data_IF_881855163054
#
_entry.id   IF_881855163054
#
_cell.length_a   1.000
_cell.length_b   1.000
_cell.length_c   1.000
_cell.angle_alpha   90.00
_cell.angle_beta   90.00
_cell.angle_gamma   90.00
#
_symmetry.space_group_name_H-M   'P 1'
#
loop_
_entity.id
_entity.type
_entity.pdbx_description
1 polymer ?
#
# COMPACT_ATOMS: atom_id res chain seq x y z
N UNK A 1 -12.59 30.18 -54.76
CA UNK A 1 -13.40 29.41 -54.01
C UNK A 1 -12.93 28.38 -53.84
N UNK A 2 -12.48 27.14 -54.72
CA UNK A 2 -11.80 25.58 -53.73
C UNK A 2 -11.01 25.94 -52.76
N UNK A 3 -9.97 26.49 -52.60
CA UNK A 3 -9.15 27.22 -51.21
C UNK A 3 -10.02 26.69 -49.96
N UNK A 4 -10.93 27.99 -50.26
CA UNK A 4 -11.57 28.48 -49.31
C UNK A 4 -12.31 26.87 -48.80
N UNK A 5 -13.13 25.57 -49.57
CA UNK A 5 -13.83 25.07 -48.82
C UNK A 5 -12.72 24.03 -47.94
N UNK A 6 -11.75 23.73 -48.69
CA UNK A 6 -10.76 22.87 -47.86
C UNK A 6 -10.23 23.49 -46.74
N UNK A 7 -10.18 24.53 -46.73
CA UNK A 7 -9.57 25.18 -45.28
C UNK A 7 -11.09 24.94 -44.41
N UNK A 8 -12.43 25.53 -44.90
CA UNK A 8 -13.80 24.66 -43.90
C UNK A 8 -14.05 23.05 -43.79
N UNK A 9 -13.66 22.59 -44.53
CA UNK A 9 -13.31 20.79 -44.25
C UNK A 9 -12.40 20.60 -43.42
N UNK A 10 -11.60 20.93 -43.28
CA UNK A 10 -9.86 21.14 -42.54
C UNK A 10 -10.47 21.51 -41.03
N UNK A 11 -11.42 22.87 -40.84
CA UNK A 11 -11.88 22.88 -39.56
C UNK A 11 -13.06 22.66 -39.08
N UNK A 12 -14.42 21.69 -39.85
CA UNK A 12 -14.99 20.54 -39.42
C UNK A 12 -14.51 19.46 -38.75
N UNK A 13 -13.00 19.00 -39.36
CA UNK A 13 -12.27 17.36 -39.55
C UNK A 13 -11.34 18.06 -37.80
N UNK A 14 -11.43 19.06 -37.18
CA UNK A 14 -10.26 19.09 -35.89
C UNK A 14 -11.14 19.00 -34.81
N UNK A 15 -13.03 19.12 -35.06
CA UNK A 15 -13.66 18.95 -33.92
C UNK A 15 -14.25 17.77 -33.44
N UNK A 16 -13.75 16.51 -34.30
CA UNK A 16 -13.65 14.85 -33.50
C UNK A 16 -13.27 15.13 -32.15
N UNK A 17 -13.87 15.89 -31.26
CA UNK A 17 -13.76 15.87 -29.54
C UNK A 17 -14.53 14.35 -29.32
N UNK A 18 -13.27 13.59 -29.07
CA UNK A 18 -13.42 12.65 -27.68
C UNK A 18 -14.65 12.90 -27.14
N UNK A 19 -15.89 13.03 -27.11
CA UNK A 19 -16.78 13.12 -25.97
C UNK A 19 -16.51 12.46 -24.86
N UNK A 20 -16.04 13.20 -23.80
CA UNK A 20 -16.23 12.35 -22.26
C UNK A 20 -17.19 12.48 -21.47
N UNK A 21 -18.10 11.89 -20.81
CA UNK A 21 -19.28 12.22 -20.47
C UNK A 21 -18.60 11.69 -18.83
N UNK A 22 -19.04 12.98 -17.84
CA UNK A 22 -18.87 13.20 -16.77
C UNK A 22 -20.19 13.29 -16.22
N UNK A 23 -20.22 12.03 -15.23
CA UNK A 23 -21.56 11.84 -14.84
C UNK A 23 -21.40 11.82 -12.95
N UNK A 24 -22.57 12.35 -12.20
CA UNK A 24 -21.92 13.10 -10.66
C UNK A 24 -22.86 11.98 -10.05
N UNK A 25 -22.36 11.17 -9.08
CA UNK A 25 -22.28 10.24 -8.24
C UNK A 25 -23.27 11.22 -6.79
N UNK A 26 -22.17 12.17 -6.49
CA UNK A 26 -22.40 12.73 -4.87
C UNK A 26 -21.33 14.44 -5.38
N UNK A 27 -22.54 14.59 -4.83
CA UNK A 27 -21.45 16.76 -4.50
C UNK A 27 -22.42 17.08 -2.99
N UNK A 28 -21.28 16.94 -2.20
CA UNK A 28 -22.13 17.69 -0.97
C UNK A 28 -20.97 18.43 -0.10
N UNK A 29 -21.42 19.42 0.62
CA UNK A 29 -20.40 20.30 1.89
C UNK A 29 -21.24 20.16 3.04
N UNK A 30 -19.82 20.54 3.83
CA UNK A 30 -20.30 20.35 5.53
C UNK A 30 -19.49 20.99 6.04
N UNK A 31 -20.06 22.02 6.92
CA UNK A 31 -19.25 22.76 7.97
C UNK A 31 -19.11 22.08 8.73
N UNK A 32 -17.36 22.17 9.79
CA UNK A 32 -16.73 21.36 10.73
C UNK A 32 -16.27 22.75 11.15
N UNK A 33 -16.10 21.49 12.58
CA UNK A 33 -15.39 22.50 13.70
C UNK A 33 -14.45 21.45 14.33
N UNK A 34 -13.67 22.05 15.57
CA UNK A 34 -12.70 20.71 16.24
C UNK A 34 -13.27 19.49 16.64
N UNK A 35 -14.64 19.58 17.08
CA UNK A 35 -14.82 18.16 17.56
C UNK A 35 -15.58 17.25 16.24
N UNK A 36 -15.68 17.65 14.91
CA UNK A 36 -15.97 17.13 14.06
C UNK A 36 -15.11 15.91 13.40
N UNK A 37 -15.95 14.62 13.27
CA UNK A 37 -15.23 13.55 12.78
C UNK A 37 -15.93 13.16 11.53
N UNK A 38 -14.77 12.92 10.71
CA UNK A 38 -15.59 11.83 9.52
C UNK A 38 -15.25 10.78 9.32
N UNK A 39 -16.40 9.41 9.69
CA UNK A 39 -16.42 8.23 9.50
C UNK A 39 -16.73 8.43 7.79
N UNK A 40 -15.78 7.00 7.12
CA UNK A 40 -16.17 6.29 5.89
C UNK A 40 -16.25 4.89 6.03
N UNK A 41 -16.86 5.02 5.27
CA UNK A 41 -17.14 3.16 4.95
C UNK A 41 -17.50 3.02 3.71
N UNK A 42 -16.24 2.28 3.10
CA UNK A 42 -16.19 2.30 1.71
C UNK A 42 -15.42 1.14 1.26
N UNK A 43 -16.29 0.32 0.02
CA UNK A 43 -15.40 -0.68 -0.94
C UNK A 43 -15.61 -0.50 -1.95
N UNK A 44 -14.35 -1.06 -2.48
CA UNK A 44 -14.34 -0.86 -4.26
C UNK A 44 -14.20 0.62 -4.42
N UNK A 45 -14.04 1.66 -3.87
CA UNK A 45 -13.59 3.18 -4.46
C UNK A 45 -12.55 3.49 -4.29
N UNK A 46 -12.36 4.38 -5.16
CA UNK A 46 -10.71 5.58 -5.41
C UNK A 46 -10.70 6.81 -4.40
N UNK A 47 -10.43 7.00 -3.58
CA UNK A 47 -10.38 7.98 -3.29
C UNK A 47 -8.83 8.97 -3.02
N UNK A 48 -9.37 10.12 -3.23
CA UNK A 48 -7.99 10.90 -3.20
C UNK A 48 -8.34 11.93 -1.79
N UNK A 49 -7.64 11.99 -0.82
CA UNK A 49 -8.16 13.26 -0.12
C UNK A 49 -6.89 14.16 0.32
N UNK A 50 -7.58 15.52 -0.35
CA UNK A 50 -6.87 16.99 -0.48
C UNK A 50 -7.66 17.86 0.75
N UNK A 51 -6.19 18.67 1.27
CA UNK A 51 -5.92 19.48 2.35
C UNK A 51 -7.69 20.74 1.81
N UNK A 52 -8.59 21.25 2.38
CA UNK A 52 -9.10 22.24 2.66
C UNK A 52 -8.87 23.42 3.35
N UNK A 53 -8.75 24.72 2.09
CA UNK A 53 -8.60 25.96 2.42
C UNK A 53 -9.19 26.91 3.85
N UNK A 54 -10.51 25.78 4.04
CA UNK A 54 -11.51 26.71 4.82
C UNK A 54 -11.72 25.52 5.73
N UNK A 55 -12.85 25.87 6.48
CA UNK A 55 -13.65 24.54 7.54
C UNK A 55 -14.73 23.80 7.03
N UNK A 56 -14.54 23.35 6.29
CA UNK A 56 -15.80 22.98 5.01
C UNK A 56 -14.98 21.51 4.65
N UNK A 57 -15.70 20.43 4.75
CA UNK A 57 -16.01 19.14 4.07
C UNK A 57 -16.23 19.16 2.95
N UNK A 58 -15.72 19.01 1.68
CA UNK A 58 -16.42 18.74 0.81
C UNK A 58 -16.20 17.22 0.08
N UNK A 59 -17.30 16.75 -0.79
CA UNK A 59 -17.22 15.58 -0.87
C UNK A 59 -17.05 15.76 -2.93
N UNK A 60 -16.49 15.28 -3.88
CA UNK A 60 -17.22 15.48 -4.86
C UNK A 60 -16.71 14.36 -5.66
N UNK A 61 -17.79 13.35 -5.78
CA UNK A 61 -17.63 12.01 -6.39
C UNK A 61 -18.35 11.71 -7.96
N UNK A 62 -17.45 11.69 -8.76
CA UNK A 62 -17.70 11.65 -9.99
C UNK A 62 -16.61 10.46 -11.06
N UNK A 63 -17.50 9.76 -12.14
CA UNK A 63 -17.46 9.30 -12.75
C UNK A 63 -17.39 9.66 -14.42
N UNK A 64 -15.96 9.60 -14.63
CA UNK A 64 -15.82 9.99 -16.41
C UNK A 64 -16.06 8.71 -17.27
N UNK A 65 -16.66 8.92 -18.14
CA UNK A 65 -16.95 7.85 -19.14
C UNK A 65 -15.95 8.43 -20.33
N UNK A 66 -15.15 7.35 -21.55
CA UNK A 66 -14.56 7.96 -22.64
C UNK A 66 -15.71 6.71 -23.62
N UNK A 67 -16.55 7.49 -24.21
CA UNK A 67 -17.30 6.45 -26.05
C UNK A 67 -17.91 5.12 -25.28
N UNK A 68 -18.44 5.52 -24.41
CA UNK A 68 -19.14 4.22 -23.62
C UNK A 68 -21.27 4.72 -24.15
N UNK A 69 -21.58 3.12 -24.38
CA UNK A 69 -22.50 3.20 -24.10
C UNK A 69 -23.65 3.53 -22.93
N UNK A 70 -24.65 4.08 -23.65
CA UNK A 70 -26.11 4.28 -22.25
C UNK A 70 -26.44 3.31 -21.19
N UNK A 71 -25.95 1.97 -21.95
CA UNK A 71 -26.10 0.98 -21.53
C UNK A 71 -25.22 0.28 -19.71
N UNK A 72 -23.99 0.74 -20.39
CA UNK A 72 -22.90 0.61 -19.85
C UNK A 72 -22.78 1.79 -18.65
N UNK A 73 -22.97 2.86 -18.97
CA UNK A 73 -22.97 3.79 -18.11
C UNK A 73 -24.36 3.68 -16.96
N UNK A 74 -25.48 3.12 -16.91
CA UNK A 74 -26.65 2.77 -16.68
C UNK A 74 -26.15 1.59 -15.57
N UNK A 75 -25.41 0.59 -16.00
CA UNK A 75 -24.84 -0.41 -15.17
C UNK A 75 -23.95 0.14 -14.25
N UNK A 76 -23.32 0.98 -14.95
CA UNK A 76 -21.83 1.23 -13.64
C UNK A 76 -22.83 2.26 -12.67
N UNK A 77 -23.51 3.09 -13.15
CA UNK A 77 -24.76 3.89 -11.68
C UNK A 77 -25.27 2.94 -10.92
N UNK A 78 -26.08 2.17 -11.75
CA UNK A 78 -26.49 0.81 -10.96
C UNK A 78 -26.02 -0.14 -9.73
N UNK A 79 -24.71 -0.29 -9.65
CA UNK A 79 -23.73 -0.52 -9.35
C UNK A 79 -23.06 0.27 -8.08
N UNK A 80 -23.36 1.50 -8.04
CA UNK A 80 -22.42 2.64 -6.54
C UNK A 80 -24.02 2.95 -6.05
N UNK A 81 -23.69 2.29 -4.89
CA UNK A 81 -24.52 3.18 -3.97
C UNK A 81 -23.68 3.88 -3.12
N UNK A 82 -24.23 5.61 -2.63
CA UNK A 82 -23.24 6.27 -2.28
C UNK A 82 -24.32 7.17 -1.42
N UNK A 83 -24.22 6.99 -0.08
CA UNK A 83 -24.38 7.66 0.97
C UNK A 83 -23.68 9.01 1.78
N UNK A 84 -24.39 9.98 2.68
CA UNK A 84 -23.59 10.25 3.43
C UNK A 84 -25.41 11.29 4.24
N UNK A 85 -24.61 11.54 5.59
CA UNK A 85 -25.60 12.21 6.78
C UNK A 85 -24.37 12.73 7.32
N UNK A 86 -24.38 13.84 7.94
CA UNK A 86 -24.31 14.37 9.68
C UNK A 86 -25.60 14.78 10.50
N UNK A 87 -24.81 14.33 11.68
CA UNK A 87 -25.37 14.30 12.57
C UNK A 87 -24.51 14.83 13.68
N UNK A 88 -25.40 15.86 14.18
CA UNK A 88 -24.06 17.28 15.11
C UNK A 88 -22.76 17.21 14.43
N UNK A 89 -21.85 16.17 15.02
CA UNK A 89 -20.55 16.71 14.46
C UNK A 89 -20.08 15.34 14.15
N UNK A 90 -20.43 14.61 13.11
CA UNK A 90 -20.43 13.08 12.88
C UNK A 90 -20.70 13.28 11.15
N UNK A 91 -19.69 13.23 10.37
CA UNK A 91 -20.22 12.71 9.10
C UNK A 91 -20.18 11.43 9.20
N UNK A 92 -21.11 11.12 8.27
CA UNK A 92 -21.33 9.87 7.77
C UNK A 92 -20.87 9.74 6.64
N UNK A 93 -20.38 8.80 5.68
CA UNK A 93 -19.23 8.61 4.39
C UNK A 93 -19.86 7.10 4.05
N UNK A 94 -20.98 6.73 3.19
CA UNK A 94 -21.26 5.19 3.08
C UNK A 94 -20.70 5.17 1.38
N UNK A 95 -19.93 4.25 0.87
CA UNK A 95 -19.72 4.19 -0.30
C UNK A 95 -19.54 3.03 -0.69
N UNK A 96 -20.12 2.77 -1.94
CA UNK A 96 -20.22 1.22 -2.21
C UNK A 96 -20.62 0.55 -3.36
N UNK A 97 -19.37 0.45 -3.99
CA UNK A 97 -19.46 -0.09 -5.48
C UNK A 97 -19.20 -1.80 -5.53
N UNK A 98 -20.99 -2.39 -6.24
CA UNK A 98 -20.67 -3.50 -6.00
C UNK A 98 -20.46 -4.55 -7.69
N UNK A 99 -19.71 -3.30 -8.38
CA UNK A 99 -18.88 -3.55 -9.69
C UNK A 99 -17.76 -3.60 -9.39
N UNK A 100 -16.71 -4.70 -9.48
CA UNK A 100 -15.59 -4.92 -9.36
C UNK A 100 -14.73 -4.02 -10.39
N UNK A 101 -14.67 -2.87 -9.82
CA UNK A 101 -14.43 -1.14 -10.92
C UNK A 101 -12.84 -1.29 -10.56
N UNK A 102 -11.97 -2.10 -9.49
CA UNK A 102 -10.51 -1.94 -9.18
C UNK A 102 -9.62 -2.31 -9.96
N UNK A 103 -9.95 -3.84 -10.65
CA UNK A 103 -8.51 -4.43 -11.18
C UNK A 103 -8.70 -4.90 -13.08
N UNK A 104 -9.97 -5.02 -13.08
CA UNK A 104 -10.33 -5.24 -14.53
C UNK A 104 -10.16 -3.89 -15.43
N UNK A 105 -10.01 -2.80 -14.78
CA UNK A 105 -9.78 -1.70 -15.25
C UNK A 105 -8.56 -1.29 -15.87
N UNK A 106 -7.42 -1.87 -15.77
CA UNK A 106 -5.74 -1.55 -15.95
C UNK A 106 -6.17 -3.07 -17.11
N UNK A 107 -6.62 -3.66 -17.27
CA UNK A 107 -7.18 -4.58 -18.29
C UNK A 107 -8.57 -4.80 -19.07
N UNK A 108 -8.29 -3.73 -20.05
CA UNK A 108 -8.75 -4.09 -21.00
C UNK A 108 -8.73 -5.52 -21.64
N UNK A 109 -8.96 -6.17 -21.21
CA UNK A 109 -8.57 -7.56 -22.06
C UNK A 109 -9.79 -8.33 -21.91
N UNK A 110 -10.12 -8.61 -23.11
CA UNK A 110 -11.21 -9.32 -23.56
C UNK A 110 -11.14 -10.50 -22.84
N UNK A 111 -12.22 -10.66 -22.33
CA UNK A 111 -12.54 -11.67 -21.50
C UNK A 111 -12.19 -13.19 -21.94
N UNK A 112 -11.94 -13.41 -24.00
CA UNK A 112 -11.77 -14.01 -23.99
C UNK A 112 -9.86 -14.53 -24.01
N UNK A 113 -9.86 -13.60 -24.08
CA UNK A 113 -8.04 -13.28 -23.68
C UNK A 113 -7.40 -13.21 -22.75
N UNK A 114 -8.26 -13.13 -21.66
CA UNK A 114 -8.05 -13.51 -20.09
C UNK A 114 -8.31 -15.06 -20.08
N UNK A 115 -9.34 -15.48 -20.18
CA UNK A 115 -9.79 -16.99 -20.59
C UNK A 115 -8.58 -17.61 -20.99
N UNK A 116 -8.13 -17.25 -22.30
CA UNK A 116 -6.33 -18.23 -22.71
C UNK A 116 -5.71 -17.62 -21.94
N UNK A 117 -5.26 -16.87 -21.46
CA UNK A 117 -4.44 -16.37 -20.80
C UNK A 117 -4.26 -17.42 -19.45
N UNK A 118 -5.21 -17.35 -19.19
CA UNK A 118 -5.24 -18.60 -17.34
C UNK A 118 -5.10 -19.96 -18.13
N UNK A 119 -5.84 -20.27 -18.88
CA UNK A 119 -5.49 -21.61 -19.46
C UNK A 119 -4.32 -22.38 -19.67
N UNK A 120 -3.53 -21.60 -20.23
CA UNK A 120 -2.16 -21.48 -20.91
C UNK A 120 -1.17 -21.40 -19.44
N UNK A 121 -1.15 -19.95 -18.51
CA UNK A 121 -0.96 -20.08 -17.17
C UNK A 121 -1.15 -21.88 -16.60
N UNK A 122 -2.04 -22.05 -16.52
CA UNK A 122 -2.64 -23.64 -15.90
C UNK A 122 -2.23 -24.72 -16.75
N UNK A 123 -1.74 -24.64 -18.05
CA UNK A 123 -1.18 -25.52 -18.63
C UNK A 123 0.46 -25.55 -18.34
N UNK A 124 0.92 -24.82 -17.78
CA UNK A 124 2.32 -24.83 -17.28
C UNK A 124 2.56 -25.42 -15.58
N UNK A 125 1.41 -24.83 -15.40
CA UNK A 125 1.55 -25.68 -13.74
C UNK A 125 0.66 -26.49 -13.53
N UNK A 126 -0.04 -27.08 -14.51
CA UNK A 126 -0.61 -28.65 -14.48
C UNK A 126 0.68 -30.31 -14.52
N UNK A 127 1.49 -29.31 -15.06
CA UNK A 127 2.86 -29.97 -15.19
C UNK A 127 3.69 -30.47 -14.02
N UNK A 128 3.28 -29.88 -12.87
CA UNK A 128 3.72 -29.73 -11.43
C UNK A 128 2.58 -29.88 -10.77
N UNK A 129 2.00 -31.24 -10.59
CA UNK A 129 1.45 -31.73 -9.46
C UNK A 129 0.85 -30.42 -8.40
N UNK A 130 -0.15 -29.87 -8.26
CA UNK A 130 -1.41 -29.15 -7.20
C UNK A 130 -2.32 -30.57 -6.92
N UNK A 131 -2.88 -30.48 -5.67
CA UNK A 131 -4.00 -31.07 -5.61
C UNK A 131 -5.22 -30.27 -6.35
N UNK A 132 -6.92 -31.13 -6.34
CA UNK A 132 -7.90 -30.57 -6.98
C UNK A 132 -8.23 -29.54 -5.98
N UNK A 133 -8.08 -28.45 -6.61
CA UNK A 133 -8.66 -27.13 -6.10
C UNK A 133 -9.90 -27.16 -7.48
N UNK A 134 -10.90 -26.51 -6.72
CA UNK A 134 -12.00 -26.13 -7.86
C UNK A 134 -11.67 -24.93 -8.53
N UNK A 135 -12.14 -24.91 -9.99
CA UNK A 135 -12.45 -23.62 -10.66
C UNK A 135 -12.30 -22.05 -9.81
N UNK A 136 -13.18 -21.93 -9.36
CA UNK A 136 -13.58 -20.42 -8.23
C UNK A 136 -12.56 -20.54 -7.32
N UNK A 137 -11.67 -21.36 -6.65
CA UNK A 137 -10.86 -21.23 -5.59
C UNK A 137 -9.69 -20.67 -6.87
N UNK A 138 -9.13 -21.42 -7.69
CA UNK A 138 -7.88 -20.80 -8.38
C UNK A 138 -7.87 -19.82 -9.03
N UNK A 139 -9.35 -19.41 -9.44
CA UNK A 139 -9.26 -17.95 -9.86
C UNK A 139 -9.29 -16.76 -8.72
N UNK A 140 -10.17 -17.16 -7.09
CA UNK A 140 -9.25 -16.05 -6.59
C UNK A 140 -8.00 -16.42 -5.89
N UNK A 141 -7.02 -17.60 -5.97
CA UNK A 141 -5.70 -17.09 -6.18
C UNK A 141 -5.24 -16.74 -7.42
N UNK A 142 -5.75 -16.92 -8.31
CA UNK A 142 -5.02 -16.16 -8.68
C UNK A 142 -4.51 -14.52 -9.23
N UNK A 143 -5.95 -13.74 -8.57
CA UNK A 143 -6.13 -12.37 -8.88
C UNK A 143 -5.08 -11.98 -7.38
N UNK A 144 -4.86 -13.18 -6.55
CA UNK A 144 -4.31 -12.66 -5.49
C UNK A 144 -2.26 -13.02 -5.65
N UNK A 145 -2.04 -13.70 -6.28
CA UNK A 145 -0.67 -13.83 -7.02
C UNK A 145 -0.19 -12.70 -7.91
N UNK A 146 -0.74 -12.04 -8.81
CA UNK A 146 -0.98 -12.05 -10.51
C UNK A 146 0.05 -10.48 -9.96
N UNK A 147 0.02 -9.82 -9.03
CA UNK A 147 0.54 -8.34 -8.67
C UNK A 147 2.20 -8.26 -9.78
N UNK A 148 3.42 -8.76 -9.03
CA UNK A 148 4.27 -9.23 -10.09
C UNK A 148 4.10 -10.27 -11.50
N UNK A 149 3.81 -11.37 -10.87
CA UNK A 149 4.07 -12.24 -12.00
C UNK A 149 2.93 -12.01 -13.70
N UNK A 150 2.31 -11.09 -13.12
CA UNK A 150 1.40 -10.58 -14.34
C UNK A 150 1.73 -9.85 -15.40
N UNK A 151 2.67 -8.79 -14.67
CA UNK A 151 3.55 -7.67 -15.72
C UNK A 151 4.11 -8.25 -16.51
N UNK A 152 5.34 -9.13 -16.02
CA UNK A 152 6.03 -9.98 -16.53
C UNK A 152 5.58 -11.20 -17.58
N UNK A 153 4.17 -11.53 -17.48
CA UNK A 153 3.27 -12.60 -17.86
C UNK A 153 2.76 -11.76 -19.39
N UNK A 154 1.97 -10.57 -19.41
CA UNK A 154 1.55 -9.32 -20.03
C UNK A 154 2.59 -9.34 -20.88
N UNK A 155 4.28 -8.98 -20.84
CA UNK A 155 5.06 -8.09 -21.51
C UNK A 155 5.98 -9.95 -22.20
N UNK A 156 5.73 -11.05 -21.73
CA UNK A 156 6.08 -12.29 -22.81
C UNK A 156 4.67 -12.44 -23.58
N UNK A 157 3.39 -12.24 -22.72
CA UNK A 157 2.21 -12.19 -23.95
C UNK A 157 2.40 -11.25 -25.29
N UNK A 158 2.60 -10.02 -24.99
CA UNK A 158 3.01 -8.68 -26.36
C UNK A 158 3.98 -9.39 -26.93
N UNK A 159 5.07 -10.08 -26.19
CA UNK A 159 6.37 -10.51 -27.32
C UNK A 159 5.94 -11.20 -28.08
N UNK A 160 4.82 -12.51 -27.62
CA UNK A 160 4.16 -13.48 -28.44
C UNK A 160 3.39 -13.06 -29.44
N UNK A 161 2.70 -12.03 -28.97
CA UNK A 161 1.18 -11.71 -30.07
C UNK A 161 1.17 -10.32 -30.20
N UNK A 162 2.25 -9.72 -31.01
CA UNK A 162 2.24 -7.93 -31.32
C UNK A 162 1.62 -7.18 -31.98
N UNK A 163 0.86 -8.09 -32.71
CA UNK A 163 -0.84 -7.27 -33.10
C UNK A 163 -1.89 -7.80 -32.19
N UNK A 164 -2.18 -8.46 -31.05
CA UNK A 164 -3.18 -8.14 -30.25
C UNK A 164 -2.86 -7.24 -29.41
N UNK A 165 -3.93 -6.25 -29.77
CA UNK A 165 -3.94 -5.57 -27.95
C UNK A 165 -4.31 -5.95 -27.27
N UNK A 166 -3.69 -6.39 -25.99
CA UNK A 166 -4.22 -6.66 -24.80
C UNK A 166 -4.11 -5.34 -24.50
N UNK A 167 -5.68 -4.84 -24.46
CA UNK A 167 -5.91 -3.01 -24.26
C UNK A 167 -5.13 -2.16 -23.73
N UNK A 168 -4.24 -1.46 -24.99
CA UNK A 168 -4.61 -0.23 -24.48
C UNK A 168 -5.86 0.08 -24.43
N UNK A 169 -6.73 -0.20 -24.28
CA UNK A 169 -8.27 -0.02 -24.17
C UNK A 169 -8.15 1.40 -22.76
N UNK A 170 -8.18 2.48 -23.81
CA UNK A 170 -8.65 3.13 -22.65
C UNK A 170 -9.47 2.84 -22.10
N UNK A 171 -9.16 3.33 -20.67
CA UNK A 171 -10.50 3.07 -19.35
C UNK A 171 -11.85 3.39 -19.35
N UNK A 172 -12.24 2.34 -19.86
CA UNK A 172 -13.56 3.24 -20.77
C UNK A 172 -14.37 4.33 -19.57
N UNK A 173 -13.75 3.90 -18.15
CA UNK A 173 -14.59 5.11 -17.33
C UNK A 173 -13.36 5.06 -16.09
N UNK A 174 -13.55 6.47 -15.28
CA UNK A 174 -12.55 6.41 -14.36
C UNK A 174 -13.38 7.13 -12.92
N UNK A 175 -13.28 6.74 -12.15
CA UNK A 175 -13.84 7.09 -10.67
C UNK A 175 -12.64 8.03 -10.26
N UNK A 176 -13.69 8.96 -10.26
CA UNK A 176 -13.08 10.95 -9.99
C UNK A 176 -13.93 11.12 -8.04
N UNK A 177 -13.16 10.26 -7.49
CA UNK A 177 -13.68 10.60 -5.97
C UNK A 177 -12.69 11.96 -4.96
N UNK A 178 -12.74 12.78 -4.69
CA UNK A 178 -12.28 13.81 -4.07
C UNK A 178 -12.79 14.01 -3.03
N UNK A 179 -12.06 13.83 -1.84
CA UNK A 179 -12.48 14.53 -0.65
C UNK A 179 -11.47 15.84 -0.37
N UNK A 180 -12.37 17.13 0.04
CA UNK A 180 -11.35 18.16 0.51
C UNK A 180 -11.78 18.07 2.26
N UNK A 181 -10.73 18.13 2.97
CA UNK A 181 -11.17 18.27 4.42
C UNK A 181 -9.92 18.85 4.97
N UNK A 182 -10.25 19.59 6.07
CA UNK A 182 -9.52 20.72 7.41
C UNK A 182 -8.57 20.07 7.73
N UNK A 183 -7.71 20.99 7.73
CA UNK A 183 -6.35 20.13 8.73
C UNK A 183 -6.68 19.15 10.10
N UNK A 184 -8.04 19.99 10.82
CA UNK A 184 -7.75 19.29 12.42
C UNK A 184 -8.93 18.47 12.88
N UNK A 185 -9.29 17.75 11.48
CA UNK A 185 -10.65 16.81 11.44
C UNK A 185 -9.99 15.53 11.65
N UNK A 186 -10.30 14.55 12.53
CA UNK A 186 -10.58 13.40 12.90
C UNK A 186 -11.34 12.71 12.08
N UNK A 187 -10.58 11.63 11.57
CA UNK A 187 -10.72 10.58 10.34
C UNK A 187 -11.25 9.13 11.08
N UNK A 188 -12.04 8.72 10.90
CA UNK A 188 -12.25 6.83 10.99
C UNK A 188 -12.66 6.31 9.76
N UNK A 189 -11.87 5.32 9.35
CA UNK A 189 -11.79 4.41 7.88
C UNK A 189 -12.14 2.88 7.69
N UNK A 190 -13.11 2.53 7.31
CA UNK A 190 -13.40 1.38 6.80
C UNK A 190 -13.21 1.14 5.54
N UNK A 191 -12.72 0.13 4.91
CA UNK A 191 -12.28 0.28 3.62
C UNK A 191 -11.64 -1.65 3.13
N UNK A 192 -13.04 -1.53 2.34
CA UNK A 192 -12.46 -2.87 1.38
C UNK A 192 -12.15 -2.36 0.05
N UNK A 193 -11.39 -3.29 -0.35
CA UNK A 193 -10.82 -3.63 -2.11
C UNK A 193 -10.56 -1.89 -2.83
N UNK A 194 -10.20 -0.92 -2.32
CA UNK A 194 -10.08 0.16 -2.44
C UNK A 194 -8.97 0.92 -2.19
N UNK A 195 -8.57 1.82 -2.82
CA UNK A 195 -7.45 2.50 -3.04
C UNK A 195 -7.47 4.30 -2.66
N UNK A 196 -6.72 4.01 -1.50
CA UNK A 196 -7.02 5.69 -0.37
C UNK A 196 -5.66 6.45 -0.91
N UNK A 197 -5.70 7.36 -1.42
CA UNK A 197 -4.73 8.55 -1.28
C UNK A 197 -4.93 9.82 -0.25
N UNK A 198 -3.72 9.91 0.41
CA UNK A 198 -3.88 11.18 0.72
C UNK A 198 -2.48 12.46 0.54
N UNK A 199 -2.84 13.81 -0.22
CA UNK A 199 -1.85 14.31 -0.66
C UNK A 199 -1.99 15.60 1.08
N UNK A 200 -2.14 15.32 1.66
CA UNK A 200 -1.73 16.33 2.99
C UNK A 200 -0.97 15.87 3.71
N UNK A 201 -0.54 16.18 5.48
CA UNK A 201 0.19 15.29 5.85
C UNK A 201 -0.86 15.47 7.59
N UNK A 202 -0.92 14.33 7.62
CA UNK A 202 -2.07 13.56 8.75
C UNK A 202 -1.93 14.18 10.26
N UNK A 203 -2.05 14.96 11.08
CA UNK A 203 -1.45 15.68 12.23
C UNK A 203 -2.77 15.28 13.55
N UNK A 204 -3.79 15.04 13.23
CA UNK A 204 -5.28 14.35 13.82
C UNK A 204 -4.93 13.08 14.21
N UNK A 205 -5.83 12.58 14.87
CA UNK A 205 -6.10 10.92 14.89
C UNK A 205 -6.82 10.61 13.99
N UNK A 206 -6.11 9.78 12.85
CA UNK A 206 -6.45 8.49 12.02
C UNK A 206 -6.65 7.17 12.93
N UNK A 207 -7.94 6.89 12.84
CA UNK A 207 -8.34 5.17 12.66
C UNK A 207 -8.48 4.50 11.46
N UNK A 208 -7.85 3.70 10.95
CA UNK A 208 -8.28 2.56 9.86
C UNK A 208 -7.98 1.49 9.58
N UNK A 209 -9.52 0.71 9.36
CA UNK A 209 -9.55 -0.91 9.61
C UNK A 209 -9.89 -0.86 8.23
N UNK A 210 -8.71 -1.84 7.36
CA UNK A 210 -8.87 -2.29 5.67
C UNK A 210 -8.61 -3.71 5.65
N UNK A 211 -9.30 -4.00 4.74
CA UNK A 211 -8.96 -5.36 4.04
C UNK A 211 -8.75 -5.18 2.65
N UNK A 212 -7.38 -5.61 2.07
CA UNK A 212 -7.33 -5.75 0.34
C UNK A 212 -7.03 -3.92 0.09
N UNK A 213 -6.58 -3.24 0.51
CA UNK A 213 -6.87 -2.05 0.15
C UNK A 213 -5.51 -1.24 0.35
N UNK A 214 -5.47 -0.62 -0.36
CA UNK A 214 -4.21 0.15 -0.88
C UNK A 214 -4.07 1.56 -0.49
N UNK A 215 -3.42 2.08 0.29
CA UNK A 215 -2.76 3.11 1.15
C UNK A 215 -1.72 4.04 0.69
N UNK A 216 -2.13 5.38 0.34
CA UNK A 216 -0.78 5.92 0.12
C UNK A 216 -0.57 7.19 0.91
N UNK A 217 0.17 7.85 1.77
CA UNK A 217 -0.09 8.97 2.41
C UNK A 217 1.35 9.88 2.42
N UNK A 218 1.35 10.45 2.80
CA UNK A 218 2.47 11.77 2.66
C UNK A 218 3.16 11.68 4.24
N UNK A 219 2.91 12.24 5.59
CA UNK A 219 2.96 12.29 6.72
C UNK A 219 1.80 11.70 7.56
N UNK A 220 1.96 11.09 8.43
CA UNK A 220 1.35 10.68 9.45
C UNK A 220 1.86 11.09 10.73
N UNK A 221 1.17 12.12 11.60
CA UNK A 221 2.17 12.72 12.94
C UNK A 221 0.68 12.71 13.90
N UNK A 222 0.91 11.58 15.09
CA UNK A 222 0.07 11.50 15.87
C UNK A 222 -0.27 10.04 16.61
N UNK A 223 0.25 10.26 17.69
CA UNK A 223 0.07 9.30 19.02
C UNK A 223 -0.89 8.09 18.78
N UNK A 224 -1.92 8.99 18.89
CA UNK A 224 -3.66 8.42 18.82
C UNK A 224 -3.92 7.41 17.59
N UNK A 225 -3.01 7.78 16.81
CA UNK A 225 -3.27 6.80 15.15
C UNK A 225 -3.10 5.74 15.53
N UNK A 226 -4.18 4.51 14.80
CA UNK A 226 -4.25 3.01 14.66
C UNK A 226 -4.42 2.62 13.50
N UNK A 227 -3.86 1.83 13.28
CA UNK A 227 -4.29 0.82 11.86
C UNK A 227 -4.61 -0.46 11.86
N UNK A 228 -5.08 -0.97 11.35
CA UNK A 228 -5.56 -2.02 11.25
C UNK A 228 -5.68 -2.57 9.83
N UNK A 229 -4.56 -2.74 9.41
CA UNK A 229 -4.43 -3.44 7.79
C UNK A 229 -4.23 -5.24 7.59
N UNK A 230 -4.96 -5.72 6.68
CA UNK A 230 -5.56 -7.15 6.27
C UNK A 230 -5.27 -6.80 4.72
N UNK A 231 -4.44 -7.53 4.38
CA UNK A 231 -3.87 -7.67 2.94
C UNK A 231 -3.36 -6.00 2.41
N UNK A 232 -3.08 -6.01 0.83
CA UNK A 232 -3.17 -4.61 0.22
C UNK A 232 -1.64 -4.13 0.16
N UNK A 233 -1.76 -3.01 0.07
CA UNK A 233 -0.27 -2.34 0.35
C UNK A 233 -0.63 -0.80 1.13
N UNK A 234 0.53 -0.55 1.71
CA UNK A 234 0.51 0.95 2.86
C UNK A 234 2.19 1.15 2.46
N UNK A 235 2.29 2.18 2.04
CA UNK A 235 2.89 3.52 1.63
C UNK A 235 3.14 5.08 2.21
N UNK A 236 4.00 5.33 2.82
CA UNK A 236 3.93 6.38 3.64
C UNK A 236 5.19 6.89 3.19
N UNK A 237 5.29 8.25 3.36
CA UNK A 237 6.86 8.83 3.68
C UNK A 237 7.22 9.08 4.60
N UNK A 238 6.59 8.90 5.94
CA UNK A 238 6.79 9.49 7.39
C UNK A 238 5.87 8.94 8.17
N UNK A 239 6.22 7.98 9.88
CA UNK A 239 5.15 7.87 10.66
C UNK A 239 6.10 8.91 11.93
N UNK A 240 4.99 9.21 12.25
CA UNK A 240 5.25 9.97 13.79
C UNK A 240 4.28 9.57 15.05
N UNK A 241 4.77 8.99 15.62
CA UNK A 241 3.81 7.83 16.55
C UNK A 241 2.23 7.03 16.21
N UNK A 242 1.75 6.45 17.07
CA UNK A 242 1.04 5.68 16.59
C UNK A 242 1.04 3.86 16.57
N UNK A 243 0.08 3.13 16.25
CA UNK A 243 0.04 1.86 16.27
C UNK A 243 -0.39 1.00 15.68
N UNK A 244 0.18 0.27 14.38
CA UNK A 244 0.11 -0.82 13.58
C UNK A 244 -0.07 -1.71 12.86
N UNK A 245 -1.33 -2.33 13.14
CA UNK A 245 -1.14 -3.98 13.02
C UNK A 245 -1.07 -3.97 11.54
N UNK A 246 -0.23 -5.09 10.87
CA UNK A 246 -0.26 -5.03 9.48
C UNK A 246 -0.14 -6.62 9.02
N UNK A 247 -1.42 -7.47 8.45
CA UNK A 247 -1.13 -8.40 8.42
C UNK A 247 -1.22 -8.80 7.11
N UNK A 248 -0.65 -9.72 6.09
CA UNK A 248 -0.42 -10.31 4.49
C UNK A 248 -0.52 -9.06 4.22
N UNK A 249 0.55 -7.67 4.79
CA UNK A 249 0.67 -6.77 4.08
C UNK A 249 1.56 -7.05 2.95
N UNK A 250 1.23 -7.15 1.10
CA UNK A 250 2.25 -7.65 0.33
C UNK A 250 3.30 -6.44 0.44
N UNK A 251 3.23 -5.29 0.44
CA UNK A 251 4.18 -4.20 0.58
C UNK A 251 3.62 -3.11 1.06
N UNK A 252 4.87 -2.82 2.22
CA UNK A 252 4.80 -1.98 3.53
C UNK A 252 5.93 -0.87 3.43
N UNK A 253 5.98 0.45 2.63
CA UNK A 253 6.77 0.98 2.42
C UNK A 253 6.66 2.32 3.01
N UNK A 254 7.68 2.95 3.96
CA UNK A 254 7.77 3.65 5.17
C UNK A 254 9.51 4.18 4.89
N UNK A 255 9.23 5.68 4.34
CA UNK A 255 10.54 6.62 3.86
C UNK A 255 11.48 6.54 5.77
N UNK A 256 10.28 6.96 6.54
CA UNK A 256 11.01 7.40 7.69
C UNK A 256 9.89 7.04 8.96
N UNK A 257 10.07 6.39 10.56
CA UNK A 257 9.42 6.06 11.40
C UNK A 257 10.02 6.73 12.91
N UNK A 258 9.30 6.68 13.39
CA UNK A 258 9.32 7.56 15.15
C UNK A 258 8.47 7.59 15.75
N UNK A 259 8.85 7.16 17.52
CA UNK A 259 7.90 7.01 18.13
C UNK A 259 6.51 6.21 18.19
N UNK A 260 6.81 5.07 17.66
CA UNK A 260 5.26 3.87 16.96
C UNK A 260 5.98 2.41 17.20
N UNK A 261 4.80 2.02 17.08
CA UNK A 261 4.36 0.37 17.77
C UNK A 261 4.01 -0.64 16.17
N UNK A 262 4.78 -1.25 16.03
CA UNK A 262 4.29 -2.45 14.54
C UNK A 262 4.16 -3.26 15.16
N UNK A 263 2.97 -4.15 15.00
CA UNK A 263 2.94 -5.57 14.90
C UNK A 263 2.72 -5.93 13.58
N UNK A 264 3.16 -7.01 13.07
CA UNK A 264 3.41 -7.35 11.90
C UNK A 264 3.20 -8.82 11.45
N UNK A 265 2.45 -9.29 10.77
CA UNK A 265 2.72 -10.86 10.14
C UNK A 265 2.29 -10.83 8.97
N UNK A 266 3.31 -12.09 8.39
CA UNK A 266 3.56 -12.10 6.80
C UNK A 266 3.10 -11.49 6.03
N UNK A 267 4.09 -10.42 6.51
CA UNK A 267 4.17 -9.30 5.34
C UNK A 267 5.85 -8.83 4.81
N UNK A 268 5.83 -8.19 4.24
CA UNK A 268 7.24 -7.27 3.69
C UNK A 268 7.34 -5.81 3.87
N UNK A 269 8.08 -5.36 5.04
CA UNK A 269 8.43 -4.03 5.21
C UNK A 269 9.60 -3.10 4.69
N UNK A 270 9.45 -2.53 4.37
CA UNK A 270 11.16 -1.14 4.01
C UNK A 270 10.70 -0.37 4.41
N UNK A 271 11.98 0.04 5.36
CA UNK A 271 11.82 1.14 5.97
C UNK A 271 13.65 1.83 5.79
N UNK A 272 13.16 2.96 5.44
CA UNK A 272 14.16 4.08 4.56
C UNK A 272 14.75 4.34 5.89
N UNK A 273 14.37 5.11 7.65
CA UNK A 273 15.28 5.72 8.07
C UNK A 273 14.06 5.16 9.63
N UNK A 274 15.25 4.49 10.78
CA UNK A 274 14.46 4.43 11.80
C UNK A 274 14.86 5.71 12.69
N UNK A 275 14.24 6.63 13.17
CA UNK A 275 14.51 7.37 14.39
C UNK A 275 14.43 6.98 15.56
N UNK A 276 13.72 7.58 16.57
CA UNK A 276 13.66 7.46 18.32
C UNK A 276 12.64 6.58 18.43
N UNK A 277 12.82 5.62 19.13
CA UNK A 277 11.69 4.74 19.98
C UNK A 277 10.58 4.14 18.94
N UNK A 278 11.26 2.85 18.42
CA UNK A 278 10.39 2.37 17.51
C UNK A 278 10.58 0.72 18.36
N UNK A 279 9.21 0.37 18.74
CA UNK A 279 8.85 -1.15 18.85
C UNK A 279 8.47 -2.04 17.98
N UNK A 280 8.85 -3.54 17.48
CA UNK A 280 8.55 -4.29 16.55
C UNK A 280 8.14 -5.33 17.49
N UNK A 281 6.79 -6.01 16.84
CA UNK A 281 6.55 -7.60 17.10
C UNK A 281 5.84 -8.14 15.93
N UNK A 282 6.99 -8.82 15.63
CA UNK A 282 6.68 -9.83 14.37
C UNK A 282 6.33 -11.15 14.05
N UNK A 283 5.49 -11.66 13.11
CA UNK A 283 5.59 -13.20 13.21
C UNK A 283 5.51 -13.45 11.64
N UNK A 284 6.48 -14.00 11.15
CA UNK A 284 7.17 -14.72 10.00
C UNK A 284 7.03 -13.66 8.55
N UNK A 285 7.74 -12.87 9.13
CA UNK A 285 7.78 -11.31 7.83
C UNK A 285 9.30 -11.38 7.38
N UNK A 286 9.33 -10.56 6.56
CA UNK A 286 10.02 -9.81 5.85
C UNK A 286 9.95 -8.53 5.74
N UNK A 287 11.78 -8.23 7.08
CA UNK A 287 11.56 -6.90 7.72
C UNK A 287 13.20 -6.20 6.14
N UNK A 288 13.22 -5.02 6.05
CA UNK A 288 14.48 -4.61 5.41
C UNK A 288 14.33 -2.79 6.24
N UNK A 289 15.62 -3.03 6.61
CA UNK A 289 15.89 -2.11 7.06
C UNK A 289 17.15 -0.88 6.87
N UNK A 290 17.09 0.31 6.27
CA UNK A 290 18.18 0.87 5.40
C UNK A 290 18.84 1.52 6.10
N UNK A 291 18.57 2.77 6.76
CA UNK A 291 19.21 3.82 8.05
C UNK A 291 18.68 3.92 9.08
N UNK A 292 19.48 4.40 10.50
CA UNK A 292 18.99 4.65 11.50
C UNK A 292 19.60 6.62 11.48
N UNK A 293 18.91 7.13 12.52
CA UNK A 293 18.65 8.53 11.62
C UNK A 293 19.51 9.00 13.43
N UNK A 294 20.59 10.31 13.05
CA UNK A 294 21.22 10.87 14.69
C UNK A 294 19.86 11.09 15.21
N UNK A 295 19.05 11.04 15.33
CA UNK A 295 18.19 11.14 16.84
C UNK A 295 17.55 9.78 17.22
N UNK A 296 18.32 8.59 16.49
CA UNK A 296 17.75 7.45 17.06
C UNK A 296 18.23 6.71 18.45
N UNK A 297 17.36 6.80 19.30
CA UNK A 297 17.81 6.07 21.10
C UNK A 297 17.36 4.40 20.84
N UNK A 298 16.40 4.33 20.72
CA UNK A 298 15.88 2.70 20.87
C UNK A 298 15.35 2.14 19.52
N UNK A 299 15.56 0.81 18.96
CA UNK A 299 15.13 -0.02 18.39
C UNK A 299 14.63 -1.30 18.97
N UNK A 300 13.53 -1.90 19.34
CA UNK A 300 13.50 -3.14 20.48
C UNK A 300 12.77 -3.94 18.96
N UNK A 301 12.73 -4.77 18.33
CA UNK A 301 12.33 -6.21 17.80
C UNK A 301 12.23 -7.35 18.38
N UNK A 302 10.96 -8.09 18.86
CA UNK A 302 10.51 -9.46 19.16
C UNK A 302 10.02 -9.69 17.72
N UNK A 303 10.60 -11.14 17.41
CA UNK A 303 9.96 -12.32 16.08
C UNK A 303 9.93 -13.26 16.15
N UNK A 304 8.98 -14.00 15.60
CA UNK A 304 9.15 -15.35 15.18
C UNK A 304 9.06 -15.90 14.05
N UNK A 305 9.93 -16.52 13.50
CA UNK A 305 10.04 -17.26 11.97
C UNK A 305 10.58 -15.57 11.42
N UNK A 306 10.92 -14.50 11.61
CA UNK A 306 11.45 -13.68 11.19
C UNK A 306 12.57 -13.64 10.06
N UNK A 307 12.34 -13.02 9.41
CA UNK A 307 13.27 -12.49 8.34
C UNK A 307 14.14 -11.00 8.37
N UNK A 308 15.12 -10.74 8.86
CA UNK A 308 15.86 -9.35 9.17
C UNK A 308 17.13 -9.02 8.41
N UNK A 309 16.65 -7.71 7.40
CA UNK A 309 18.04 -7.61 6.81
C UNK A 309 18.45 -6.18 6.96
N UNK A 310 19.54 -5.81 7.81
CA UNK A 310 20.02 -4.36 8.12
C UNK A 310 20.69 -4.17 7.23
N UNK A 311 20.98 -3.03 6.38
CA UNK A 311 22.01 -2.23 5.68
C UNK A 311 22.21 -1.12 6.54
N UNK A 312 23.75 -0.77 7.15
CA UNK A 312 23.87 0.01 7.85
C UNK A 312 25.54 0.34 7.23
N UNK A 313 25.54 1.52 7.04
CA UNK A 313 26.56 1.88 6.55
C UNK A 313 27.68 2.40 7.71
N UNK A 314 27.43 2.94 8.73
CA UNK A 314 27.89 3.72 9.88
C UNK A 314 28.12 2.29 11.00
N UNK A 315 29.48 2.00 11.60
CA UNK A 315 29.17 1.82 12.58
C UNK A 315 28.84 2.49 13.97
N UNK A 316 27.83 3.28 13.90
CA UNK A 316 27.79 4.37 14.94
C UNK A 316 26.66 4.02 15.85
N UNK A 317 25.89 2.87 15.70
CA UNK A 317 24.65 1.85 16.36
C UNK A 317 25.20 0.77 17.16
N UNK A 318 24.77 0.56 18.36
CA UNK A 318 25.27 -1.09 18.82
C UNK A 318 23.70 -1.69 18.27
N UNK A 319 24.66 -2.84 18.83
CA UNK A 319 23.58 -4.29 18.44
C UNK A 319 23.60 -4.96 19.60
N UNK A 320 22.49 -5.20 20.20
CA UNK A 320 22.14 -6.73 20.75
C UNK A 320 21.65 -7.23 20.00
N UNK A 321 21.67 -8.92 19.65
CA UNK A 321 20.83 -9.90 18.90
C UNK A 321 20.62 -11.33 20.40
N UNK A 322 19.63 -11.65 20.39
CA UNK A 322 18.97 -12.78 21.69
C UNK A 322 18.48 -13.55 20.19
N UNK A 323 19.36 -14.80 19.77
CA UNK A 323 18.59 -15.64 18.69
C UNK A 323 18.46 -17.20 19.63
N UNK A 324 17.29 -17.41 19.37
CA UNK A 324 16.85 -18.96 19.74
C UNK A 324 16.50 -19.77 18.34
N UNK A 325 17.20 -20.74 17.96
CA UNK A 325 17.13 -21.55 16.65
C UNK A 325 17.29 -20.59 14.99
N UNK A 326 17.97 -19.13 15.63
CA UNK A 326 18.25 -18.06 14.98
C UNK A 326 19.54 -18.29 14.17
N UNK A 327 19.63 -18.02 12.27
CA UNK A 327 20.71 -17.84 11.89
C UNK A 327 21.43 -16.14 11.72
N UNK A 328 22.36 -16.30 12.13
CA UNK A 328 23.22 -15.01 11.96
C UNK A 328 24.17 -15.03 10.54
N UNK A 329 23.64 -13.81 9.98
CA UNK A 329 24.59 -13.99 8.20
C UNK A 329 25.19 -12.39 8.74
N UNK A 330 26.06 -12.62 9.38
CA UNK A 330 27.03 -11.09 9.81
C UNK A 330 28.61 -11.31 9.05
N UNK A 331 29.27 -10.06 8.88
CA UNK A 331 31.03 -10.50 8.62
C UNK A 331 31.23 -10.60 9.92
N UNK A 332 32.20 -11.77 10.53
CA UNK A 332 32.70 -12.49 11.66
C UNK A 332 33.59 -11.49 12.32
N UNK A 333 34.70 -10.80 11.57
CA UNK A 333 35.55 -9.55 12.16
C UNK A 333 34.62 -8.67 13.21
N UNK A 334 33.52 -8.53 12.75
CA UNK A 334 32.80 -6.88 13.12
C UNK A 334 31.74 -7.52 14.44
N UNK A 335 31.95 -8.61 14.60
CA UNK A 335 30.34 -9.50 15.71
C UNK A 335 31.05 -10.22 16.83
N UNK A 336 31.16 -10.16 18.38
CA UNK A 336 31.18 -11.48 19.17
C UNK A 336 30.22 -11.67 19.68
N UNK A 337 29.92 -12.79 19.29
CA UNK A 337 29.12 -14.46 19.73
C UNK A 337 29.72 -14.97 21.18
N UNK A 338 28.67 -14.52 22.07
CA UNK A 338 28.48 -15.03 23.13
C UNK A 338 27.74 -16.68 23.62
N UNK A 339 28.42 -17.86 24.12
CA UNK A 339 27.61 -18.81 23.80
C UNK A 339 26.46 -18.09 25.60
N UNK A 340 25.73 -18.88 25.18
CA UNK A 340 24.24 -19.23 26.02
C UNK A 340 25.04 -19.81 27.56
N UNK A 341 24.62 -19.10 28.58
CA UNK A 341 24.62 -20.20 29.83
C UNK A 341 24.34 -20.76 29.76
N UNK A 342 23.22 -21.71 29.44
CA UNK A 342 22.54 -23.04 29.32
C UNK A 342 22.68 -23.92 28.29
N UNK A 343 23.83 -23.84 27.57
CA UNK A 343 24.23 -24.67 26.25
C UNK A 343 23.41 -25.27 25.54
N UNK A 344 22.48 -24.40 25.58
CA UNK A 344 21.27 -25.08 24.71
C UNK A 344 21.54 -23.82 23.03
N UNK A 345 20.70 -24.19 22.09
CA UNK A 345 20.60 -23.71 20.86
C UNK A 345 20.47 -21.96 21.08
N UNK A 346 20.73 -20.97 21.69
CA UNK A 346 20.59 -19.31 22.45
C UNK A 346 22.12 -18.92 21.73
N UNK A 347 21.97 -18.60 20.79
CA UNK A 347 22.92 -17.45 20.42
C UNK A 347 22.81 -15.70 20.81
N UNK A 348 23.87 -15.18 21.47
CA UNK A 348 23.84 -13.54 21.38
C UNK A 348 24.79 -13.10 20.96
N UNK A 349 24.50 -11.94 19.89
CA UNK A 349 25.22 -11.49 19.35
C UNK A 349 25.59 -10.04 19.69
N UNK A 350 26.47 -9.79 19.96
CA UNK A 350 26.87 -8.37 20.71
C UNK A 350 27.76 -7.25 19.26
N UNK A 351 27.65 -5.90 19.33
CA UNK A 351 28.35 -5.11 18.24
C UNK A 351 28.29 -3.68 19.17
N UNK A 352 29.00 -3.88 19.30
CA UNK A 352 29.52 -2.36 20.53
C UNK A 352 30.32 -1.34 19.77
N UNK A 353 29.65 0.16 19.46
CA UNK A 353 30.08 1.41 18.67
C UNK A 353 31.68 1.22 19.75
N UNK A 354 32.67 1.61 19.17
CA UNK A 354 33.95 1.75 19.66
C UNK A 354 34.29 2.84 20.00
N UNK A 355 33.76 3.89 19.28
CA UNK A 355 33.52 5.36 19.83
C UNK A 355 32.24 5.99 20.21
N UNK A 356 32.32 6.74 21.80
CA UNK A 356 31.19 7.18 21.89
C UNK A 356 30.57 8.04 21.51
N UNK A 357 31.29 9.12 21.03
CA UNK A 357 31.05 10.24 20.17
C UNK A 357 30.28 10.70 19.05
N UNK A 358 30.38 8.89 18.72
CA UNK A 358 29.79 8.56 17.15
C UNK A 358 28.37 7.89 17.67
N UNK A 359 28.05 7.56 19.13
CA UNK A 359 27.01 6.49 19.64
C UNK A 359 25.77 7.66 19.09
N UNK A 360 24.60 7.07 18.59
CA UNK A 360 23.51 7.26 18.04
C UNK A 360 22.18 6.83 18.75
N UNK A 361 22.17 5.03 19.40
CA UNK A 361 21.64 4.75 20.14
C UNK A 361 21.46 2.86 19.77
N UNK A 362 20.96 2.04 20.39
CA UNK A 362 20.72 0.93 20.49
C UNK A 362 19.51 -0.18 19.83
N UNK A 363 20.13 -1.07 19.11
CA UNK A 363 19.55 -2.15 18.48
C UNK A 363 18.90 -3.31 19.30
N UNK A 364 17.57 -3.82 19.67
CA UNK A 364 18.10 -4.55 20.48
C UNK A 364 17.05 -5.80 19.97
N UNK A 365 17.13 -6.80 19.63
CA UNK A 365 16.58 -8.32 18.72
C UNK A 365 16.29 -9.44 19.79
N UNK A 366 15.26 -9.62 19.53
CA UNK A 366 15.12 -11.07 20.07
C UNK A 366 14.21 -11.73 19.13
N UNK A 367 14.76 -12.71 18.80
CA UNK A 367 14.12 -13.84 17.45
C UNK A 367 14.59 -15.30 17.58
N UNK A 368 13.10 -15.70 17.51
CA UNK A 368 13.05 -17.04 17.20
C UNK A 368 12.98 -17.95 16.14
N UNK A 369 13.43 -18.81 15.39
CA UNK A 369 13.57 -19.54 14.40
C UNK A 369 13.89 -18.73 13.19
N UNK A 370 14.22 -17.73 13.31
CA UNK A 370 14.33 -16.35 12.20
C UNK A 370 16.05 -16.38 11.70
N UNK A 371 15.94 -15.30 10.56
CA UNK A 371 16.95 -15.08 10.34
C UNK A 371 17.54 -13.80 10.66
N UNK A 372 18.88 -13.18 10.78
CA UNK A 372 19.78 -11.56 11.06
C UNK A 372 20.52 -11.37 10.42
N UNK A 373 20.37 -11.00 9.10
CA UNK A 373 21.71 -10.73 8.06
C UNK A 373 22.02 -8.89 8.31
N UNK A 374 23.27 -8.57 8.48
CA UNK A 374 23.78 -7.68 8.33
C UNK A 374 24.44 -7.38 7.44
N UNK A 375 23.95 -6.46 6.12
CA UNK A 375 24.61 -6.13 4.76
C UNK A 375 25.31 -5.11 4.51
N UNK A 376 26.67 -5.39 3.98
CA UNK A 376 27.16 -3.81 3.46
C UNK A 376 25.95 -3.38 2.63
N UNK A 377 26.19 -1.77 2.79
CA UNK A 377 25.58 -1.46 1.90
C UNK A 377 26.01 -1.50 0.55
N UNK A 378 25.15 -1.71 -0.85
CA UNK A 378 25.32 -1.55 -2.10
C UNK A 378 25.90 -0.34 -2.57
N UNK A 379 26.88 -0.29 -3.39
CA UNK A 379 27.71 1.02 -3.70
C UNK A 379 26.73 1.22 -4.70
N UNK A 380 26.09 2.21 -4.46
CA UNK A 380 25.07 2.82 -5.62
C UNK A 380 26.22 3.13 -6.82
N UNK A 381 25.73 2.16 -8.05
CA UNK A 381 26.31 2.46 -9.31
C UNK A 381 25.73 3.55 -10.20
#
# INVERSE_FOLDING_TARGET
MKQFIYSIIFLISINISFSQTKELVLKKSFETNDLTTLNIDVDNVTIQFKESDDSKIRLDYSIIFKNNSDELIYKVFKGIKAKVSKNKNVINLDVKNSMYLGELHNLDVDINVYTELISDYFKKYKENKFPHKTKDFLLKEIDFSLGTDMHDYIKAFKKKYPNKNLGEGSKRFEQKFIINVPKNLKIKIKSLHSRITFNYNINKPIKVSAFKTYFKFKKINNNENEFNLNMGVFQTDRIIGGNYILKDVNKVLIGSISNAKLSTETSKIQIGEIGKDVEFNDFNSKLYFYNFNKNFETFELKGDYSKLYFYNKKNTVSLTAYGNTTAFVIDKQKASFKPSKDGKKFKMLEKKVKNKENYFGHINLNITHGIIEIKPQEKEH
#
